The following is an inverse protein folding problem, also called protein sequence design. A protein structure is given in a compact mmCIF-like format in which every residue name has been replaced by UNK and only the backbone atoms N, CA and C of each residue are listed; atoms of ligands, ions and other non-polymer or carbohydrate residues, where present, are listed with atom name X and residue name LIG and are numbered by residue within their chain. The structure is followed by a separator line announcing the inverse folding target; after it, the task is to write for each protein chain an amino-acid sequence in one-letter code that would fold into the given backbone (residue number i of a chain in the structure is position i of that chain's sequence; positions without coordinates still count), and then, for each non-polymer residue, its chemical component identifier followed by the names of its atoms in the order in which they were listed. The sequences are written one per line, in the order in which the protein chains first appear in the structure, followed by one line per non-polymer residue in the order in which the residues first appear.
data_IF_083201637696
#
_entry.id   IF_083201637696
#
_cell.length_a   1.000
_cell.length_b   1.000
_cell.length_c   1.000
_cell.angle_alpha   90.00
_cell.angle_beta   90.00
_cell.angle_gamma   90.00
#
_symmetry.space_group_name_H-M   'P 1'
#
loop_
_entity.id
_entity.type
_entity.pdbx_description
1 polymer ?
#
# COMPACT_ATOMS: atom_id res chain seq x y z
N UNK A 1 2.66 2.72 -10.06
CA UNK A 1 2.66 3.62 -11.58
C UNK A 1 4.44 3.77 -11.74
N UNK A 2 4.98 4.57 -10.67
CA UNK A 2 6.49 4.73 -11.34
C UNK A 2 6.96 3.25 -11.12
N UNK A 3 6.83 2.40 -10.24
CA UNK A 3 8.00 1.52 -10.13
C UNK A 3 7.57 0.11 -11.34
N UNK A 4 6.92 0.17 -11.87
CA UNK A 4 6.64 -0.40 -13.45
C UNK A 4 7.20 -0.21 -14.20
N UNK A 5 7.54 1.21 -14.53
CA UNK A 5 8.42 2.07 -15.86
C UNK A 5 9.78 1.62 -15.74
N UNK A 6 10.29 1.72 -14.35
CA UNK A 6 11.97 1.64 -13.85
C UNK A 6 11.99 -0.11 -14.71
N UNK A 7 11.42 -0.58 -14.44
CA UNK A 7 11.30 -2.31 -14.50
C UNK A 7 11.28 -2.58 -15.96
N UNK A 8 10.16 -1.92 -16.66
CA UNK A 8 10.53 -1.97 -18.05
C UNK A 8 11.27 -1.22 -19.01
N UNK A 9 12.19 -0.41 -18.48
CA UNK A 9 12.85 0.68 -19.22
C UNK A 9 14.04 -0.66 -18.96
N UNK A 10 14.75 -1.32 -18.10
CA UNK A 10 15.17 -2.07 -17.46
C UNK A 10 15.08 -3.34 -18.91
N UNK A 11 14.29 -4.02 -18.98
CA UNK A 11 13.72 -4.89 -19.62
C UNK A 11 13.99 -4.71 -21.27
N UNK A 12 13.81 -3.31 -21.89
CA UNK A 12 13.96 -3.03 -23.21
C UNK A 12 14.81 -2.56 -23.74
N UNK A 13 16.19 -1.80 -22.32
CA UNK A 13 16.99 -1.89 -22.71
C UNK A 13 17.81 -3.39 -22.91
N UNK A 14 17.54 -4.04 -21.79
CA UNK A 14 18.47 -5.64 -22.24
C UNK A 14 18.33 -6.09 -23.75
N UNK A 15 17.23 -6.14 -24.05
CA UNK A 15 16.99 -5.90 -24.99
C UNK A 15 17.26 -6.06 -25.90
N UNK A 16 17.38 -4.66 -26.41
CA UNK A 16 18.03 -3.68 -27.34
C UNK A 16 19.72 -3.72 -27.33
N UNK A 17 20.29 -4.28 -26.31
CA UNK A 17 21.74 -4.04 -25.87
C UNK A 17 22.24 -5.68 -26.68
N UNK A 18 21.09 -6.95 -26.73
CA UNK A 18 21.63 -8.25 -27.01
C UNK A 18 21.64 -8.01 -28.51
N UNK A 19 21.08 -6.96 -29.13
CA UNK A 19 20.36 -6.96 -30.36
C UNK A 19 21.79 -5.86 -31.33
N UNK A 20 21.86 -4.85 -30.24
CA UNK A 20 22.91 -3.99 -31.02
C UNK A 20 24.27 -4.62 -30.44
N UNK A 21 24.45 -5.69 -29.87
CA UNK A 21 25.79 -6.22 -29.67
C UNK A 21 26.52 -6.80 -31.11
N UNK A 22 25.59 -6.94 -32.01
CA UNK A 22 25.81 -7.91 -33.27
C UNK A 22 26.48 -6.74 -34.29
N UNK A 23 25.91 -5.50 -34.15
CA UNK A 23 26.27 -4.55 -35.10
C UNK A 23 27.70 -3.45 -34.03
N UNK A 24 28.09 -4.40 -32.84
CA UNK A 24 29.16 -3.30 -32.62
C UNK A 24 28.94 -1.93 -31.73
N UNK A 25 27.85 -1.77 -31.88
CA UNK A 25 27.16 -0.26 -30.77
C UNK A 25 26.29 -0.67 -29.08
N UNK A 26 27.14 0.08 -28.74
CA UNK A 26 26.28 -0.07 -26.90
C UNK A 26 25.67 0.83 -26.82
N UNK A 27 24.53 0.64 -26.19
CA UNK A 27 22.94 1.89 -26.07
C UNK A 27 23.33 1.85 -24.46
N UNK A 28 23.30 3.50 -24.39
CA UNK A 28 23.44 4.33 -23.13
C UNK A 28 22.56 4.65 -22.01
N UNK A 29 21.02 4.85 -22.49
CA UNK A 29 20.16 4.67 -21.97
C UNK A 29 18.96 4.35 -22.98
N UNK A 30 17.96 4.09 -22.42
CA UNK A 30 16.43 4.16 -23.19
C UNK A 30 15.66 4.65 -22.68
N UNK A 31 14.69 5.78 -23.28
CA UNK A 31 13.46 5.92 -22.08
C UNK A 31 12.18 6.16 -23.19
N UNK A 32 11.25 5.56 -22.52
CA UNK A 32 10.26 5.57 -23.00
C UNK A 32 9.43 6.90 -22.99
N UNK A 33 8.92 7.11 -24.12
CA UNK A 33 8.72 9.12 -24.47
C UNK A 33 7.15 8.73 -24.07
N UNK A 34 6.50 7.68 -24.89
CA UNK A 34 4.79 7.83 -24.65
C UNK A 34 4.70 6.53 -24.79
N UNK A 35 3.09 5.86 -24.00
CA UNK A 35 2.90 4.70 -23.67
C UNK A 35 1.34 5.10 -23.91
N UNK A 36 0.66 4.57 -25.25
CA UNK A 36 -0.80 4.82 -25.42
C UNK A 36 -1.96 3.90 -25.32
N UNK A 37 -2.25 4.13 -23.95
CA UNK A 37 -3.18 2.85 -22.72
C UNK A 37 -4.16 3.29 -23.75
N UNK A 38 -5.40 2.04 -24.63
CA UNK A 38 -6.93 2.59 -24.41
C UNK A 38 -7.32 2.88 -23.17
N UNK A 39 -8.37 4.34 -23.67
CA UNK A 39 -9.13 4.54 -22.00
C UNK A 39 -9.50 4.00 -21.51
N UNK A 40 -10.02 3.06 -22.70
CA UNK A 40 -10.79 1.44 -22.06
C UNK A 40 -10.46 0.88 -20.78
N UNK A 41 -8.91 0.44 -21.31
CA UNK A 41 -8.43 -0.01 -19.91
C UNK A 41 -7.93 0.86 -19.06
N UNK A 42 -7.34 2.22 -19.05
CA UNK A 42 -7.32 3.01 -18.04
C UNK A 42 -8.82 3.20 -17.18
N UNK A 43 -9.65 2.93 -17.41
CA UNK A 43 -10.92 2.65 -16.55
C UNK A 43 -11.51 1.59 -15.99
N UNK A 44 -10.90 0.25 -16.61
CA UNK A 44 -10.82 -1.25 -15.97
C UNK A 44 -10.09 -0.83 -14.61
N UNK A 45 -8.40 -0.60 -15.23
CA UNK A 45 -7.34 -0.66 -14.21
C UNK A 45 -7.81 0.21 -13.08
N UNK A 46 -8.17 1.68 -12.99
CA UNK A 46 -8.92 2.38 -11.92
C UNK A 46 -9.75 1.80 -11.43
N UNK A 47 -10.98 1.65 -11.88
CA UNK A 47 -11.91 0.55 -11.09
C UNK A 47 -11.80 -0.58 -9.85
N UNK A 48 -10.66 -1.15 -11.18
CA UNK A 48 -9.67 -2.52 -9.61
C UNK A 48 -9.23 -1.98 -9.29
N UNK A 49 -8.20 -0.68 -9.22
CA UNK A 49 -7.67 -0.43 -8.20
C UNK A 49 -8.35 0.51 -7.00
N UNK A 50 -9.48 0.79 -7.67
CA UNK A 50 -10.43 1.33 -6.27
C UNK A 50 -11.56 0.34 -5.60
N UNK A 51 -11.34 -0.97 -6.47
CA UNK A 51 -11.77 -2.12 -5.63
C UNK A 51 -11.46 -2.31 -4.84
N UNK A 52 -9.89 -2.76 -4.64
CA UNK A 52 -8.81 -3.62 -4.38
C UNK A 52 -8.24 -1.91 -2.91
N UNK A 53 -8.52 -0.87 -3.31
CA UNK A 53 -8.31 0.02 -2.30
C UNK A 53 -8.76 0.05 -1.13
N UNK A 54 -10.66 0.24 -1.53
CA UNK A 54 -11.48 -0.15 -0.86
C UNK A 54 -11.80 -1.74 -0.08
N UNK A 55 -11.24 -2.43 -0.90
CA UNK A 55 -11.11 -3.57 0.44
C UNK A 55 -10.31 -3.65 1.32
N UNK A 56 -8.55 -3.43 0.86
CA UNK A 56 -7.90 -2.64 2.09
C UNK A 56 -8.32 -1.94 3.26
N UNK A 57 -8.99 -1.18 2.91
CA UNK A 57 -9.11 0.15 3.77
C UNK A 57 -10.47 -0.66 5.11
N UNK A 58 -11.12 -1.36 4.37
CA UNK A 58 -12.17 -2.24 4.88
C UNK A 58 -11.20 -3.14 6.34
N UNK A 59 -10.40 -3.93 5.87
CA UNK A 59 -9.91 -4.93 6.12
C UNK A 59 -8.53 -4.06 7.44
N UNK A 60 -8.15 -2.88 6.85
CA UNK A 60 -6.96 -1.99 7.80
C UNK A 60 -8.14 -1.72 9.27
N UNK A 61 -9.45 -1.08 8.77
CA UNK A 61 -10.25 -0.72 9.95
C UNK A 61 -10.95 -1.51 10.81
N UNK A 62 -10.89 -2.44 10.18
CA UNK A 62 -11.41 -3.96 11.63
C UNK A 62 -10.75 -4.48 11.92
N UNK A 63 -9.49 -4.56 11.54
CA UNK A 63 -8.43 -4.83 12.05
C UNK A 63 -7.73 -3.62 13.19
N UNK A 64 -8.03 -2.38 13.18
CA UNK A 64 -8.39 -1.13 13.89
C UNK A 64 -9.09 -1.80 14.82
N UNK A 65 -10.29 -1.70 14.61
CA UNK A 65 -11.60 -1.80 15.48
C UNK A 65 -11.32 -2.95 16.70
N UNK A 66 -11.00 -3.92 15.95
CA UNK A 66 -10.75 -5.35 17.10
C UNK A 66 -9.54 -4.89 17.71
N UNK A 67 -8.04 -4.50 17.43
CA UNK A 67 -7.33 -4.16 18.39
C UNK A 67 -7.80 -2.98 19.65
N UNK A 68 -8.68 -2.17 19.20
CA UNK A 68 -8.89 -1.01 20.01
C UNK A 68 -9.95 -1.60 21.12
N UNK A 69 -10.81 -2.76 20.27
CA UNK A 69 -11.59 -3.32 21.33
C UNK A 69 -10.87 -4.39 22.48
N UNK A 70 -9.92 -4.77 21.93
CA UNK A 70 -8.79 -6.02 22.83
C UNK A 70 -8.54 -4.96 23.73
N UNK A 71 -8.23 -3.80 23.84
CA UNK A 71 -7.01 -2.84 24.26
C UNK A 71 -8.10 -2.36 25.23
N UNK A 72 -9.19 -2.21 24.85
CA UNK A 72 -10.04 -1.87 25.91
C UNK A 72 -10.41 -2.93 26.97
N UNK A 73 -10.98 -4.15 27.00
CA UNK A 73 -11.41 -4.97 27.69
C UNK A 73 -10.41 -5.35 28.16
N UNK A 74 -8.88 -5.42 27.87
CA UNK A 74 -8.10 -5.74 29.06
C UNK A 74 -7.87 -4.36 29.83
N UNK A 75 -8.09 -2.95 29.57
CA UNK A 75 -8.07 -1.84 30.71
C UNK A 75 -9.11 -2.36 31.34
N UNK A 76 -10.51 -2.18 31.11
CA UNK A 76 -11.33 -2.86 31.92
C UNK A 76 -11.45 -4.13 32.63
N UNK A 77 -10.64 -5.29 32.28
CA UNK A 77 -10.44 -6.02 33.43
C UNK A 77 -9.42 -5.89 34.38
N UNK A 78 -8.68 -5.26 33.51
CA UNK A 78 -7.60 -4.29 34.91
C UNK A 78 -7.99 -3.68 35.85
N UNK A 79 -9.09 -3.16 35.55
CA UNK A 79 -10.21 -2.11 36.56
C UNK A 79 -10.83 -2.38 37.71
N UNK A 80 -11.83 -3.70 36.78
CA UNK A 80 -12.23 -4.34 37.90
C UNK A 80 -11.35 -5.14 38.77
N UNK A 81 -9.98 -5.53 38.51
CA UNK A 81 -9.33 -6.20 39.69
C UNK A 81 -9.20 -5.20 41.38
N UNK A 82 -9.58 -4.08 40.80
CA UNK A 82 -9.24 -3.17 42.32
C UNK A 82 -10.71 -1.68 42.15
N UNK A 83 -11.21 -2.28 42.95
CA UNK A 83 -12.77 -1.13 43.08
C UNK A 83 -12.43 0.06 43.11
N UNK A 84 -11.34 0.59 43.99
CA UNK A 84 -10.79 1.80 43.82
C UNK A 84 -10.31 2.59 42.53
N UNK A 85 -9.75 1.79 41.67
CA UNK A 85 -9.09 2.20 40.58
C UNK A 85 -10.07 3.26 39.98
N UNK A 86 -11.29 3.08 40.18
CA UNK A 86 -12.31 3.70 38.95
C UNK A 86 -12.71 5.29 39.84
N UNK A 87 -12.72 5.47 41.24
CA UNK A 87 -12.55 6.03 42.01
C UNK A 87 -11.73 6.97 41.80
N UNK A 88 -10.39 6.56 42.12
CA UNK A 88 -8.58 7.68 41.45
C UNK A 88 -8.59 7.91 39.96
N UNK A 89 -9.37 7.07 38.94
CA UNK A 89 -9.64 7.69 37.69
C UNK A 89 -10.93 8.94 38.03
N UNK A 90 -11.58 8.78 38.64
CA UNK A 90 -12.59 10.27 39.01
C UNK A 90 -11.90 11.40 39.69
N UNK A 91 -11.16 11.23 40.31
CA UNK A 91 -10.40 12.27 41.14
C UNK A 91 -9.30 12.81 40.09
N UNK A 92 -8.74 12.08 39.56
CA UNK A 92 -7.89 12.20 38.89
C UNK A 92 -8.26 13.53 37.60
N UNK A 93 -9.30 13.45 37.28
CA UNK A 93 -10.11 14.28 35.95
C UNK A 93 -10.52 15.37 36.68
N UNK A 94 -10.67 16.00 37.92
CA UNK A 94 -10.96 17.17 38.33
C UNK A 94 -9.78 18.15 39.05
#
# INVERSE_FOLDING_TARGET
MLSKRDQLNADVQALLDNQAEGWGIKIANVEIKHVDIDPSMIRAIAKQAEAERERRAKIINAEGELQAAQQLDEAATILAKRPETMQLRYLGTL
#
